data_IF_176758687317
#
_entry.id   IF_176758687317
#
_cell.length_a   1.000
_cell.length_b   1.000
_cell.length_c   1.000
_cell.angle_alpha   90.00
_cell.angle_beta   90.00
_cell.angle_gamma   90.00
#
_symmetry.space_group_name_H-M   'P 1'
#
loop_
_entity.id
_entity.type
_entity.pdbx_description
1 polymer ?
#
# COMPACT_ATOMS: atom_id res chain seq x y z
N UNK A 1 -20.03 -9.77 -4.46
CA UNK A 1 -19.80 -8.77 -5.16
C UNK A 1 -18.47 -8.19 -4.89
N UNK A 2 -17.64 -8.45 -5.34
CA UNK A 2 -15.93 -7.83 -4.55
C UNK A 2 -16.59 -6.12 -5.35
N UNK A 3 -17.01 -4.74 -4.66
CA UNK A 3 -16.63 -3.64 -5.23
C UNK A 3 -15.43 -2.80 -4.84
N UNK A 4 -14.51 -3.21 -5.80
CA UNK A 4 -13.38 -3.00 -5.91
C UNK A 4 -13.44 -1.31 -5.98
N UNK A 5 -13.47 -0.10 -5.09
CA UNK A 5 -13.82 0.92 -5.43
C UNK A 5 -12.87 1.42 -5.56
N UNK A 6 -12.93 2.57 -6.88
CA UNK A 6 -12.04 3.56 -7.82
C UNK A 6 -11.90 4.72 -7.36
N UNK A 7 -10.79 5.20 -7.38
CA UNK A 7 -10.63 6.42 -7.33
C UNK A 7 -11.24 7.35 -8.29
N UNK A 8 -11.44 8.47 -8.15
CA UNK A 8 -11.81 9.74 -9.04
C UNK A 8 -10.63 9.50 -10.95
N UNK A 9 -9.59 9.09 -10.32
CA UNK A 9 -8.68 8.74 -11.82
C UNK A 9 -8.73 7.20 -12.32
N UNK A 10 -9.96 6.54 -11.83
CA UNK A 10 -9.83 5.51 -11.89
C UNK A 10 -9.31 4.10 -11.63
N UNK A 11 -8.06 4.60 -10.60
CA UNK A 11 -7.07 3.56 -10.06
C UNK A 11 -7.81 2.57 -8.63
N UNK A 12 -8.03 1.39 -8.69
CA UNK A 12 -8.50 0.77 -7.54
C UNK A 12 -8.04 1.58 -6.48
N UNK A 13 -8.73 1.31 -5.70
CA UNK A 13 -8.38 2.02 -4.00
C UNK A 13 -8.18 0.23 -3.47
N UNK A 14 -6.90 0.72 -2.75
CA UNK A 14 -6.27 -0.07 -2.19
C UNK A 14 -7.36 -0.69 -1.50
N UNK A 15 -7.56 -2.03 -0.61
CA UNK A 15 -7.90 -2.96 0.26
C UNK A 15 -7.30 -2.69 1.26
N UNK A 16 -7.31 -2.75 2.86
CA UNK A 16 -6.69 -2.64 3.94
C UNK A 16 -5.98 -3.94 3.86
N UNK A 17 -6.23 -5.19 3.19
CA UNK A 17 -5.37 -6.13 3.01
C UNK A 17 -3.97 -6.02 2.06
N UNK A 18 -4.35 -5.52 1.54
CA UNK A 18 -3.48 -5.54 0.43
C UNK A 18 -2.28 -4.53 0.21
N UNK A 19 -3.12 -3.07 1.74
CA UNK A 19 -2.04 -1.95 2.66
C UNK A 19 -1.69 -2.75 3.82
N UNK A 20 -1.92 -3.99 4.16
CA UNK A 20 -1.08 -4.70 5.29
C UNK A 20 0.15 -5.39 4.64
N UNK A 21 -0.36 -6.23 3.38
CA UNK A 21 0.32 -6.84 3.39
C UNK A 21 1.77 -6.39 2.60
N UNK A 22 1.75 -5.02 1.55
CA UNK A 22 2.75 -4.17 1.43
C UNK A 22 3.24 -3.54 2.62
N UNK A 23 2.76 -3.88 3.34
CA UNK A 23 3.42 -2.64 4.55
C UNK A 23 4.74 -2.34 4.87
N UNK A 24 5.40 -3.42 4.83
CA UNK A 24 6.88 -3.70 5.09
C UNK A 24 7.89 -2.34 3.82
N UNK A 25 7.09 -2.78 2.07
CA UNK A 25 7.38 -1.76 1.21
C UNK A 25 6.94 -0.46 1.39
N UNK A 26 5.70 -0.78 1.94
CA UNK A 26 5.37 1.17 2.21
C UNK A 26 6.07 2.31 3.03
N UNK A 27 6.30 1.47 4.12
CA UNK A 27 7.64 2.08 5.44
C UNK A 27 9.11 2.33 4.79
N UNK A 28 8.82 1.43 3.92
CA UNK A 28 10.88 2.22 3.18
C UNK A 28 10.79 2.95 1.95
N UNK A 29 10.02 2.42 0.81
CA UNK A 29 9.79 2.95 -0.08
C UNK A 29 8.72 4.61 -0.13
N UNK A 30 7.58 4.55 0.77
CA UNK A 30 7.14 6.09 0.79
C UNK A 30 7.48 6.43 1.94
N UNK A 31 8.28 6.21 2.70
CA UNK A 31 9.30 6.85 3.99
C UNK A 31 8.97 8.27 4.47
N UNK A 32 9.86 9.21 3.00
CA UNK A 32 9.59 10.73 2.86
C UNK A 32 8.47 11.34 3.05
N UNK A 33 7.17 10.85 1.92
CA UNK A 33 6.28 11.50 2.16
C UNK A 33 5.23 11.30 3.25
N UNK A 34 5.51 10.11 3.72
CA UNK A 34 4.67 9.67 4.97
C UNK A 34 5.36 10.41 6.17
N UNK A 35 6.84 10.92 6.04
CA UNK A 35 7.23 11.78 7.53
C UNK A 35 7.09 13.24 7.04
N UNK A 36 6.75 13.72 6.02
CA UNK A 36 5.85 14.96 5.63
C UNK A 36 4.89 14.97 6.03
N UNK A 37 3.94 14.07 5.85
CA UNK A 37 2.47 14.70 5.93
C UNK A 37 2.19 14.09 7.60
N UNK A 38 3.22 12.92 8.49
CA UNK A 38 3.23 13.53 10.12
C UNK A 38 3.75 14.49 10.60
N UNK A 39 4.81 15.19 9.89
CA UNK A 39 5.16 16.50 10.41
C UNK A 39 3.96 17.11 9.97
N UNK A 40 3.26 17.35 9.41
CA UNK A 40 2.64 18.69 8.57
C UNK A 40 1.51 18.39 9.75
N UNK A 41 0.94 17.05 10.33
CA UNK A 41 -0.10 16.68 11.07
C UNK A 41 0.10 17.15 12.50
N UNK A 42 1.51 16.97 13.21
CA UNK A 42 2.06 17.90 14.11
C UNK A 42 2.20 18.90 14.45
N UNK A 43 1.99 19.93 13.67
CA UNK A 43 2.14 21.45 13.07
C UNK A 43 0.90 21.78 13.62
N UNK A 44 0.06 21.48 12.23
CA UNK A 44 -1.49 21.67 12.36
C UNK A 44 -2.24 20.56 12.23
N UNK A 45 -3.26 20.85 13.45
CA UNK A 45 -4.08 19.48 13.16
C UNK A 45 -5.17 19.79 12.03
N UNK A 46 -5.20 20.67 11.85
CA UNK A 46 -6.57 21.61 10.35
C UNK A 46 -6.24 20.21 9.67
N UNK A 47 -7.13 19.30 9.29
CA UNK A 47 -7.21 18.57 7.60
C UNK A 47 -6.53 19.38 6.39
N UNK A 48 -7.16 20.33 5.88
CA UNK A 48 -6.86 21.31 5.04
C UNK A 48 -5.53 21.49 4.66
N UNK A 49 -5.08 22.15 5.98
CA UNK A 49 -3.33 22.24 5.33
C UNK A 49 -2.35 21.11 4.99
N UNK A 50 -2.65 19.95 5.38
CA UNK A 50 -2.16 19.07 4.87
C UNK A 50 -2.23 18.29 4.11
N UNK A 51 -3.28 18.39 2.79
CA UNK A 51 -3.95 18.16 1.98
C UNK A 51 -3.23 17.55 0.51
N UNK A 52 -2.19 18.22 0.69
CA UNK A 52 -1.24 18.11 -0.65
C UNK A 52 -0.40 17.14 -0.09
N UNK A 53 0.41 16.91 1.22
CA UNK A 53 1.16 16.19 1.49
C UNK A 53 0.62 14.59 1.55
N UNK A 54 -0.57 14.79 2.36
CA UNK A 54 -2.01 13.80 1.92
C UNK A 54 -1.85 12.82 0.49
N UNK A 55 -1.90 14.05 -0.51
CA UNK A 55 -1.78 13.08 -2.00
C UNK A 55 -0.92 12.71 -2.29
N UNK A 56 0.36 13.20 -1.88
CA UNK A 56 1.98 13.17 -2.04
C UNK A 56 1.91 11.56 -1.54
N UNK A 57 1.37 11.01 0.06
CA UNK A 57 1.24 9.68 0.17
C UNK A 57 0.54 8.46 -0.04
N UNK A 58 -0.79 9.15 -0.25
CA UNK A 58 -1.63 8.54 -1.38
C UNK A 58 -1.04 8.00 -2.58
N UNK A 59 -0.69 8.63 -3.37
CA UNK A 59 -0.28 8.69 -5.05
C UNK A 59 0.98 7.70 -4.48
N UNK A 60 2.08 8.50 -3.15
CA UNK A 60 3.10 6.69 -3.45
C UNK A 60 2.52 5.36 -3.10
N UNK A 61 1.64 5.32 -1.96
CA UNK A 61 1.08 3.74 -1.91
C UNK A 61 0.76 3.36 -3.03
N UNK A 62 -0.59 3.85 -3.20
CA UNK A 62 -1.24 3.49 -5.09
C UNK A 62 0.19 2.92 -5.98
N UNK A 63 0.44 3.88 -6.71
CA UNK A 63 1.66 3.91 -7.42
C UNK A 63 2.56 2.39 -6.77
N UNK A 64 2.81 2.56 -5.68
CA UNK A 64 3.86 1.35 -5.36
C UNK A 64 2.80 -0.36 -5.21
N UNK A 65 1.84 0.12 -4.53
CA UNK A 65 0.79 -1.31 -4.59
C UNK A 65 0.77 -1.80 -6.29
N UNK A 66 0.49 -0.83 -7.28
CA UNK A 66 -0.06 -1.38 -8.99
C UNK A 66 1.43 -1.93 -9.12
N UNK A 67 2.90 -1.24 -8.79
CA UNK A 67 4.27 -2.14 -9.41
C UNK A 67 4.14 -3.56 -8.44
N UNK A 68 3.69 -3.57 -7.47
CA UNK A 68 4.06 -5.01 -6.64
C UNK A 68 2.73 -5.85 -6.83
N UNK A 69 1.67 -5.47 -7.42
CA UNK A 69 0.73 -6.37 -7.39
C UNK A 69 0.88 -7.02 -9.30
N UNK A 70 1.26 -5.78 -10.59
CA UNK A 70 1.75 -6.78 -11.54
C UNK A 70 2.97 -7.45 -11.74
N UNK A 71 4.16 -7.41 -11.05
CA UNK A 71 4.77 -8.26 -10.75
C UNK A 71 4.35 -9.64 -10.00
N UNK A 72 3.51 -9.29 -9.39
CA UNK A 72 2.73 -11.07 -8.37
C UNK A 72 1.29 -11.07 -9.27
N UNK A 73 0.99 -11.45 -10.11
CA UNK A 73 0.03 -11.70 -10.36
C UNK A 73 -0.57 -13.20 -9.32
N UNK A 74 0.20 -14.19 -8.84
CA UNK A 74 -0.71 -14.90 -7.69
C UNK A 74 -1.46 -14.20 -6.89
N UNK A 75 -0.68 -12.79 -6.24
CA UNK A 75 -0.88 -12.39 -5.28
C UNK A 75 -2.31 -11.44 -5.34
N UNK A 76 -2.05 -10.75 -6.98
CA UNK A 76 -3.36 -10.23 -6.98
C UNK A 76 -4.34 -10.67 -7.09
N UNK A 77 -4.72 -12.17 -7.34
CA UNK A 77 -5.31 -13.53 -7.66
C UNK A 77 -6.06 -13.85 -5.92
N UNK A 78 -4.77 -13.82 -5.12
CA UNK A 78 -4.77 -14.26 -3.73
C UNK A 78 -6.07 -12.81 -3.05
N UNK A 79 -5.80 -12.22 -3.36
CA UNK A 79 -6.41 -11.03 -2.88
C UNK A 79 -8.15 -10.50 -3.18
N UNK A 80 -8.06 -11.19 -4.48
CA UNK A 80 -9.58 -10.94 -5.16
C UNK A 80 -10.22 -11.88 -4.63
N UNK A 81 -9.74 -12.81 -3.79
CA UNK A 81 -11.06 -14.06 -3.70
C UNK A 81 -10.83 -14.37 -1.62
N UNK A 82 -10.17 -12.81 -1.44
CA UNK A 82 -10.15 -13.26 0.16
C UNK A 82 -11.37 -12.31 1.01
N UNK A 83 -11.83 -13.91 2.15
CA UNK A 83 -12.90 -13.40 3.09
C UNK A 83 -12.59 -13.20 4.22
N UNK A 84 -13.26 -11.64 5.05
CA UNK A 84 -12.80 -12.14 6.66
C UNK A 84 -11.73 -12.64 7.51
N UNK A 85 -12.02 -13.71 7.56
CA UNK A 85 -10.84 -14.43 8.22
C UNK A 85 -10.08 -14.74 7.52
N UNK A 86 -9.93 -15.25 6.18
CA UNK A 86 -8.77 -15.40 5.26
C UNK A 86 -7.76 -14.30 5.18
N UNK A 87 -8.29 -12.96 5.61
CA UNK A 87 -8.02 -11.77 5.53
C UNK A 87 -6.19 -11.66 6.17
N UNK A 88 -6.62 -11.63 7.50
CA UNK A 88 -5.33 -12.10 8.29
C UNK A 88 -3.70 -12.63 7.72
N UNK A 89 -4.54 -14.21 7.55
CA UNK A 89 -3.60 -15.53 7.04
C UNK A 89 -2.89 -14.62 5.41
N UNK A 90 -4.10 -14.53 4.78
CA UNK A 90 -3.26 -13.75 3.61
C UNK A 90 -2.78 -12.32 3.47
N UNK A 91 -2.61 -11.86 4.46
CA UNK A 91 -2.04 -10.39 4.57
C UNK A 91 -0.73 -10.92 5.22
N UNK A 92 -0.43 -12.21 5.50
CA UNK A 92 0.72 -12.57 6.19
C UNK A 92 1.74 -13.63 5.23
N UNK A 93 0.90 -14.34 4.21
CA UNK A 93 0.93 -15.07 3.29
C UNK A 93 1.37 -14.20 2.17
N UNK A 94 0.80 -13.06 1.67
CA UNK A 94 1.18 -12.32 1.27
C UNK A 94 2.57 -11.20 1.30
N UNK A 95 2.54 -11.13 2.40
CA UNK A 95 3.70 -10.54 3.10
C UNK A 95 5.23 -11.33 2.94
N UNK A 96 5.10 -12.41 2.71
CA UNK A 96 6.29 -13.33 2.50
C UNK A 96 6.16 -13.41 0.74
N UNK A 97 5.10 -13.44 0.32
CA UNK A 97 4.84 -13.30 -1.40
C UNK A 97 6.01 -12.18 -2.26
N UNK A 98 5.61 -10.97 -1.30
CA UNK A 98 6.38 -9.55 -1.37
C UNK A 98 7.59 -9.54 -1.11
N UNK A 99 8.25 -10.63 -0.48
CA UNK A 99 9.68 -10.47 -0.21
C UNK A 99 9.92 -11.57 -0.26
N UNK A 100 10.22 -12.17 -1.86
CA UNK A 100 11.02 -13.39 -2.19
C UNK A 100 12.53 -12.98 -2.13
N UNK A 101 13.57 -13.86 -1.88
CA UNK A 101 14.65 -14.36 -1.19
C UNK A 101 15.83 -13.62 -1.41
N UNK A 102 15.56 -12.93 -2.91
CA UNK A 102 16.17 -12.29 -3.79
C UNK A 102 16.62 -10.60 -3.47
N UNK A 103 15.33 -10.14 -2.58
CA UNK A 103 15.31 -8.77 -2.83
C UNK A 103 16.31 -8.41 -1.43
N UNK A 104 17.26 -9.31 -0.79
CA UNK A 104 18.20 -9.13 0.55
C UNK A 104 19.16 -8.78 -0.40
N UNK A 105 19.72 -8.57 -1.90
CA UNK A 105 21.34 -7.95 -2.22
C UNK A 105 21.05 -7.11 -3.51
N UNK A 106 20.92 -5.85 -3.36
CA UNK A 106 21.38 -4.62 -3.32
C UNK A 106 21.00 -3.65 -3.12
N UNK A 107 21.91 -2.63 -1.91
CA UNK A 107 21.68 -1.56 -1.94
C UNK A 107 23.74 -1.57 -1.72
N UNK A 108 24.47 -0.87 -2.44
CA UNK A 108 25.70 0.07 -2.09
C UNK A 108 25.20 1.35 -1.15
#
# INVERSE_FOLDING_TARGET
>A
MTSTAVDPSGTPIPTSSVLIAASKHIVVRCRAENMAFIKCKRKDQNPEKCLDKGREVTHCKIALQSALLHRTPKLSAAFQNCSPEIYFKTALSGQQLFNPPELSQTDP
#
